data_IF_047054786213
#
_entry.id   IF_047054786213
#
_cell.length_a   1.000
_cell.length_b   1.000
_cell.length_c   1.000
_cell.angle_alpha   90.00
_cell.angle_beta   90.00
_cell.angle_gamma   90.00
#
_symmetry.space_group_name_H-M   'P 1'
#
loop_
_entity.id
_entity.type
_entity.pdbx_description
1 polymer ?
#
# COMPACT_ATOMS: atom_id res chain seq x y z
N UNK A 1 -5.73 4.23 -3.75
CA UNK A 1 -7.01 3.61 -3.28
C UNK A 1 -8.26 4.06 -4.06
N UNK A 2 -8.48 3.38 -5.17
CA UNK A 2 -9.26 3.02 -6.33
C UNK A 2 -9.52 3.96 -7.14
N UNK A 3 -7.77 3.92 -7.42
CA UNK A 3 -7.42 4.66 -8.33
C UNK A 3 -6.84 3.92 -9.44
N UNK A 4 -6.80 3.89 -10.70
CA UNK A 4 -5.95 3.18 -12.14
C UNK A 4 -4.21 3.40 -11.73
N UNK A 5 -3.63 2.31 -11.74
CA UNK A 5 -2.22 2.02 -11.84
C UNK A 5 -1.59 3.99 -12.61
N UNK A 6 -2.34 4.08 -13.38
CA UNK A 6 -1.87 5.10 -15.13
C UNK A 6 -2.65 6.32 -14.15
N UNK A 7 -3.63 6.23 -13.46
CA UNK A 7 -3.85 7.77 -12.54
C UNK A 7 -3.50 8.08 -11.22
N UNK A 8 -2.68 6.90 -10.50
CA UNK A 8 -1.93 7.45 -10.00
C UNK A 8 -0.48 7.92 -9.46
N UNK A 9 -0.10 7.34 -11.02
CA UNK A 9 1.26 7.76 -11.21
C UNK A 9 1.50 9.21 -12.16
N UNK A 10 0.38 9.55 -12.61
CA UNK A 10 0.00 10.71 -13.02
C UNK A 10 -0.22 12.00 -12.16
N UNK A 11 -0.53 11.58 -10.49
CA UNK A 11 -0.99 12.42 -9.67
C UNK A 11 1.14 12.59 -8.76
N UNK A 12 1.77 11.58 -9.25
CA UNK A 12 2.90 11.61 -8.38
C UNK A 12 3.98 11.94 -9.26
N UNK A 13 3.54 11.93 -10.79
CA UNK A 13 4.80 12.97 -11.79
C UNK A 13 4.02 14.29 -11.44
N UNK A 14 3.39 14.51 -11.53
CA UNK A 14 2.52 16.21 -10.67
C UNK A 14 3.51 16.53 -9.32
N UNK A 15 2.91 15.72 -8.49
CA UNK A 15 3.54 16.35 -7.15
C UNK A 15 5.02 16.02 -6.94
N UNK A 16 5.69 15.29 -8.14
CA UNK A 16 7.30 15.09 -7.85
C UNK A 16 7.40 16.57 -9.27
N UNK A 17 7.21 17.20 -9.81
CA UNK A 17 7.11 18.52 -10.48
C UNK A 17 7.09 19.83 -9.57
N UNK A 18 5.85 19.69 -8.56
CA UNK A 18 6.32 20.60 -8.01
C UNK A 18 6.69 20.66 -6.74
N UNK A 19 7.27 19.47 -6.55
CA UNK A 19 8.59 19.79 -5.57
C UNK A 19 9.91 19.65 -6.04
N UNK A 20 9.96 19.91 -7.16
CA UNK A 20 11.49 20.50 -7.87
C UNK A 20 12.17 19.08 -7.99
N UNK A 21 11.60 18.14 -8.43
CA UNK A 21 12.26 16.91 -8.86
C UNK A 21 12.24 15.69 -7.91
N UNK A 22 12.04 16.08 -7.04
CA UNK A 22 12.62 15.14 -5.44
C UNK A 22 11.69 15.39 -4.14
N UNK A 23 10.43 14.70 -3.83
CA UNK A 23 9.76 14.67 -3.08
C UNK A 23 10.03 14.19 -1.73
N UNK A 24 10.26 15.42 -0.71
CA UNK A 24 10.76 15.62 0.44
C UNK A 24 10.16 16.26 1.12
N UNK A 25 10.19 16.15 2.59
CA UNK A 25 9.00 16.69 4.00
C UNK A 25 9.50 17.55 3.96
N UNK A 26 10.83 18.42 3.42
CA UNK A 26 10.74 19.88 3.32
C UNK A 26 10.08 20.53 1.83
N UNK A 27 10.25 19.74 0.63
CA UNK A 27 9.84 20.62 -0.48
C UNK A 27 8.15 20.37 -0.48
N UNK A 28 7.83 18.96 0.37
CA UNK A 28 6.23 19.33 0.17
C UNK A 28 5.72 20.09 1.28
N UNK A 29 6.26 20.27 2.41
CA UNK A 29 5.94 21.58 3.19
C UNK A 29 5.87 22.50 2.88
N UNK A 30 6.76 22.77 1.81
CA UNK A 30 6.91 24.68 1.19
C UNK A 30 5.74 24.64 0.29
N UNK A 31 4.81 23.35 -0.13
CA UNK A 31 3.99 23.88 -0.97
C UNK A 31 2.60 24.31 -0.06
N UNK A 32 1.75 24.83 -1.19
CA UNK A 32 0.24 25.34 0.02
C UNK A 32 -0.45 24.22 -0.39
N UNK A 33 -1.56 23.78 0.76
CA UNK A 33 -2.70 22.69 0.12
C UNK A 33 -3.53 22.99 -1.26
N UNK A 34 -3.87 23.96 -1.83
CA UNK A 34 -3.99 24.34 -3.00
C UNK A 34 -3.22 23.74 -4.12
N UNK A 35 -1.83 23.86 -4.20
CA UNK A 35 -0.50 23.20 -4.88
C UNK A 35 -0.54 21.76 -4.92
N UNK A 36 -1.04 21.39 -3.73
CA UNK A 36 -1.05 19.50 -3.26
C UNK A 36 -2.15 19.15 -3.80
N UNK A 37 -3.52 20.08 -4.25
CA UNK A 37 -4.47 19.75 -4.24
C UNK A 37 -4.94 19.83 -6.13
N UNK A 38 -3.99 20.54 -7.00
CA UNK A 38 -4.14 20.75 -7.91
C UNK A 38 -3.10 19.64 -8.64
N UNK A 39 -2.51 18.75 -7.96
CA UNK A 39 -1.73 17.28 -8.68
C UNK A 39 -3.09 16.23 -8.65
N UNK A 40 -4.56 16.39 -8.32
CA UNK A 40 -5.45 15.64 -8.59
C UNK A 40 -5.79 14.84 -7.07
N UNK A 41 -5.49 15.27 -5.97
CA UNK A 41 -5.69 14.61 -5.09
C UNK A 41 -7.16 15.59 -4.32
N UNK A 42 -7.70 14.42 -3.51
CA UNK A 42 -8.32 14.80 -2.40
C UNK A 42 -7.97 15.85 -1.36
N UNK A 43 -9.01 16.83 -1.06
CA UNK A 43 -8.87 17.15 0.18
C UNK A 43 -8.35 16.61 1.20
N UNK A 44 -8.95 15.45 1.40
CA UNK A 44 -8.82 14.51 2.90
C UNK A 44 -7.27 13.72 2.71
N UNK A 45 -6.70 13.56 1.11
CA UNK A 45 -5.28 13.03 0.87
C UNK A 45 -4.18 14.42 1.02
N UNK A 46 -4.97 15.46 0.77
CA UNK A 46 -4.13 16.74 1.17
C UNK A 46 -3.96 16.96 2.50
N UNK A 47 -4.86 16.89 3.56
CA UNK A 47 -4.14 16.29 5.11
C UNK A 47 -3.42 15.36 5.71
N UNK A 48 -3.45 14.33 5.01
CA UNK A 48 -2.64 13.40 5.03
C UNK A 48 -1.36 13.17 4.79
N UNK A 49 -1.32 13.73 3.64
CA UNK A 49 0.41 14.12 3.49
C UNK A 49 0.56 14.98 4.28
N UNK A 50 -0.18 16.18 4.55
CA UNK A 50 0.55 17.11 5.93
C UNK A 50 0.85 16.26 7.05
N UNK A 51 -0.09 15.58 7.66
CA UNK A 51 -0.21 14.94 8.67
C UNK A 51 1.28 13.80 8.47
N UNK A 52 1.64 13.11 7.48
CA UNK A 52 3.26 12.39 7.33
C UNK A 52 4.09 13.05 7.28
N UNK A 53 3.91 14.48 6.65
CA UNK A 53 4.81 15.52 6.45
C UNK A 53 5.43 16.00 7.73
N UNK A 54 4.27 16.69 8.56
CA UNK A 54 5.01 17.04 10.05
C UNK A 54 5.24 16.02 10.66
N UNK A 55 4.65 14.82 10.39
CA UNK A 55 5.72 13.90 11.89
C UNK A 55 6.83 13.33 11.51
N UNK A 56 7.39 13.67 10.03
CA UNK A 56 8.52 13.15 9.72
C UNK A 56 9.76 14.28 10.11
N UNK A 57 8.88 15.96 9.38
CA UNK A 57 9.76 17.29 9.99
C UNK A 57 9.93 17.35 11.81
N UNK A 58 9.28 16.88 11.94
CA UNK A 58 8.86 17.28 13.77
C UNK A 58 9.87 15.94 14.48
N UNK A 59 10.29 15.05 13.81
CA UNK A 59 10.88 13.45 14.06
C UNK A 59 10.13 12.84 15.22
N UNK A 60 8.83 12.69 15.36
CA UNK A 60 7.76 11.92 15.88
C UNK A 60 7.32 10.07 14.70
N UNK A 61 8.13 10.63 13.40
CA UNK A 61 8.12 9.52 12.32
C UNK A 61 9.60 9.77 11.88
N UNK A 62 10.37 8.39 12.35
CA UNK A 62 11.58 8.63 11.68
C UNK A 62 11.46 6.98 10.76
N UNK A 63 11.76 6.99 9.80
CA UNK A 63 11.77 5.95 8.80
C UNK A 63 13.03 4.87 9.00
N UNK A 64 14.16 5.65 9.42
CA UNK A 64 15.08 4.71 9.49
C UNK A 64 14.84 3.50 11.10
N UNK A 65 14.20 4.18 12.38
CA UNK A 65 13.49 3.62 12.99
C UNK A 65 13.03 2.92 12.48
N UNK A 66 11.83 2.52 11.82
CA UNK A 66 10.76 1.62 11.58
C UNK A 66 11.32 0.25 10.96
N UNK A 67 12.71 0.42 9.87
CA UNK A 67 13.31 -0.94 9.34
C UNK A 67 14.07 -1.67 10.86
N UNK A 68 14.16 -1.39 11.61
CA UNK A 68 14.34 -2.22 12.77
C UNK A 68 13.39 -2.72 14.04
N UNK A 69 12.39 -2.34 13.75
CA UNK A 69 10.97 -2.66 14.38
C UNK A 69 10.39 -4.08 13.55
N UNK A 70 9.98 -4.74 14.30
CA UNK A 70 8.81 -6.13 13.81
C UNK A 70 8.11 -5.17 13.18
N UNK A 71 7.14 -6.14 12.47
CA UNK A 71 5.93 -5.66 12.19
C UNK A 71 4.74 -5.14 12.60
N UNK A 72 4.40 -5.47 13.44
CA UNK A 72 3.34 -5.34 14.39
C UNK A 72 3.58 -3.80 15.06
N UNK A 73 4.72 -3.53 15.25
CA UNK A 73 4.95 -2.15 16.04
C UNK A 73 5.30 -1.24 14.85
N UNK A 74 5.50 -1.90 13.77
CA UNK A 74 5.70 -0.65 12.23
C UNK A 74 3.91 -0.28 11.88
N UNK A 75 3.62 -1.19 11.85
CA UNK A 75 1.90 -0.93 12.00
C UNK A 75 1.34 -0.29 12.71
N UNK A 76 1.26 0.10 14.07
CA UNK A 76 1.28 0.28 15.08
C UNK A 76 1.66 2.04 14.93
N UNK A 77 2.52 2.18 14.60
CA UNK A 77 3.26 3.27 14.76
C UNK A 77 3.02 4.39 13.47
N UNK A 78 2.52 3.30 12.31
CA UNK A 78 2.12 4.09 11.23
C UNK A 78 0.43 4.29 10.87
N UNK A 79 -0.20 3.58 11.67
CA UNK A 79 -1.54 3.30 12.14
C UNK A 79 -2.30 4.86 12.97
N UNK A 80 -0.86 4.86 14.09
CA UNK A 80 -1.67 6.16 15.00
C UNK A 80 -1.70 7.75 13.91
N UNK A 81 -1.25 7.51 12.55
CA UNK A 81 -1.25 8.60 11.79
C UNK A 81 -2.31 8.69 11.07
N UNK A 82 -3.15 9.36 11.11
CA UNK A 82 -4.39 10.41 10.09
C UNK A 82 -4.53 9.94 8.67
N UNK A 83 -4.97 9.02 8.33
CA UNK A 83 -5.00 8.86 7.06
C UNK A 83 -4.32 7.30 6.61
N UNK A 84 -3.53 6.91 7.47
CA UNK A 84 -2.71 5.96 7.43
C UNK A 84 -3.63 4.73 8.25
N UNK A 85 -3.92 3.44 7.36
CA UNK A 85 -5.41 2.13 7.74
C UNK A 85 -4.25 1.26 7.75
N UNK A 86 -4.60 0.37 8.07
CA UNK A 86 -3.49 -1.04 8.20
C UNK A 86 -3.67 -1.51 6.82
N UNK A 87 -4.29 -1.49 5.75
CA UNK A 87 -3.98 -1.70 4.04
C UNK A 87 -2.38 -0.81 4.19
N UNK A 88 -2.63 0.30 4.06
CA UNK A 88 -1.49 1.17 3.74
C UNK A 88 -0.18 0.87 4.34
N UNK A 89 -0.27 0.53 6.18
CA UNK A 89 1.02 -0.07 6.78
C UNK A 89 1.58 -1.34 6.32
N UNK A 90 0.47 -2.22 5.53
CA UNK A 90 1.10 -3.31 5.19
C UNK A 90 1.36 -2.79 3.96
N UNK A 91 1.08 -2.26 3.09
CA UNK A 91 1.82 -2.04 1.45
C UNK A 91 3.17 -1.36 1.61
N UNK A 92 3.44 -0.47 3.41
CA UNK A 92 4.98 -0.43 3.25
C UNK A 92 5.79 -1.11 3.86
N UNK A 93 5.24 -1.88 4.67
CA UNK A 93 5.65 -3.43 5.17
C UNK A 93 6.11 -4.08 3.99
N UNK A 94 5.65 -4.22 2.79
CA UNK A 94 5.83 -5.14 1.46
C UNK A 94 6.60 -4.84 0.52
N UNK A 95 6.36 -3.39 0.38
CA UNK A 95 6.88 -2.72 -0.98
C UNK A 95 7.93 -1.82 -0.53
N UNK A 96 8.27 -1.39 0.68
CA UNK A 96 9.18 -0.73 0.92
C UNK A 96 10.24 -1.12 2.03
N UNK A 97 9.78 -2.15 2.99
CA UNK A 97 10.24 -2.73 3.74
C UNK A 97 11.33 -4.17 3.54
N UNK A 98 10.78 -4.40 2.20
CA UNK A 98 10.30 -5.83 1.85
C UNK A 98 10.57 -7.21 2.68
N UNK A 99 9.15 -6.89 3.58
CA UNK A 99 8.69 -8.05 5.17
C UNK A 99 8.74 -8.94 3.68
N UNK A 100 9.10 -9.89 4.37
CA UNK A 100 8.78 -11.61 3.63
C UNK A 100 7.58 -12.34 3.50
N UNK A 101 6.73 -11.90 5.16
CA UNK A 101 5.58 -12.54 5.06
C UNK A 101 4.34 -12.01 6.05
N UNK A 102 4.24 -10.59 4.99
CA UNK A 102 2.86 -9.82 5.38
C UNK A 102 1.71 -10.63 4.38
N UNK A 103 0.66 -10.76 4.66
CA UNK A 103 -0.76 -11.19 4.47
C UNK A 103 -1.44 -10.08 4.18
N UNK A 104 -1.95 -9.40 3.26
CA UNK A 104 -2.94 -8.33 2.87
C UNK A 104 -4.53 -8.67 2.68
N UNK A 105 -4.82 -9.51 4.01
CA UNK A 105 -5.80 -10.02 3.77
C UNK A 105 -7.42 -9.32 3.60
N UNK A 106 -6.95 -7.52 3.64
CA UNK A 106 -8.19 -6.50 3.47
C UNK A 106 -7.86 -6.26 2.09
N UNK A 107 -7.03 -6.16 1.29
CA UNK A 107 -6.59 -5.61 -0.26
C UNK A 107 -8.14 -6.34 -0.68
N UNK A 108 -8.70 -5.37 -1.73
CA UNK A 108 -9.25 -5.66 -3.14
C UNK A 108 -9.03 -6.35 -3.79
N UNK A 109 -8.05 -5.76 -4.18
CA UNK A 109 -7.09 -6.76 -5.75
C UNK A 109 -6.45 -7.70 -5.35
N UNK A 110 -5.84 -7.67 -4.14
CA UNK A 110 -5.16 -9.29 -3.58
C UNK A 110 -6.57 -10.10 -3.43
N UNK A 111 -7.64 -9.65 -2.73
CA UNK A 111 -8.59 -11.11 -2.94
C UNK A 111 -9.29 -11.27 -4.02
N UNK A 112 -9.18 -10.08 -5.34
CA UNK A 112 -9.55 -10.50 -6.40
C UNK A 112 -9.07 -11.43 -7.22
N UNK A 113 -7.77 -11.41 -6.71
CA UNK A 113 -6.62 -12.58 -7.49
C UNK A 113 -6.86 -14.08 -6.70
N UNK A 114 -6.77 -13.76 -5.33
CA UNK A 114 -7.19 -15.10 -4.64
C UNK A 114 -8.41 -15.60 -5.04
N UNK A 115 -9.57 -14.98 -4.97
CA UNK A 115 -10.61 -15.66 -5.75
C UNK A 115 -10.34 -16.34 -6.70
N UNK A 116 -10.00 -16.13 -7.84
CA UNK A 116 -9.55 -16.22 -8.99
C UNK A 116 -8.18 -17.45 -8.72
N UNK A 117 -7.32 -17.28 -8.27
CA UNK A 117 -6.29 -18.59 -7.68
C UNK A 117 -6.81 -20.10 -7.26
N UNK A 118 -7.84 -19.45 -6.02
CA UNK A 118 -8.60 -21.04 -5.27
C UNK A 118 -10.26 -21.17 -5.81
N UNK A 119 -10.53 -20.48 -6.80
CA UNK A 119 -11.79 -20.85 -6.97
C UNK A 119 -12.93 -20.29 -6.11
N UNK A 120 -12.87 -19.76 -5.35
CA UNK A 120 -13.67 -19.45 -4.24
C UNK A 120 -13.90 -17.80 -4.29
N UNK A 121 -15.26 -18.49 -3.85
CA UNK A 121 -16.00 -16.84 -3.25
C UNK A 121 -16.05 -16.30 -2.10
N UNK A 122 -15.44 -17.10 -1.02
CA UNK A 122 -15.31 -16.73 0.71
C UNK A 122 -13.92 -16.27 0.44
N UNK A 123 -14.34 -15.03 0.93
CA UNK A 123 -12.78 -13.77 1.12
C UNK A 123 -12.91 -13.60 2.87
N UNK A 124 -13.48 -14.30 3.72
CA UNK A 124 -13.57 -13.91 5.36
C UNK A 124 -12.05 -14.26 5.73
N UNK A 125 -11.69 -12.77 6.19
CA UNK A 125 -10.37 -13.25 7.23
C UNK A 125 -10.04 -14.38 7.59
N UNK A 126 -10.24 -15.36 7.76
CA UNK A 126 -10.59 -16.89 8.92
C UNK A 126 -10.11 -17.72 7.36
N UNK A 127 -10.84 -17.51 6.50
CA UNK A 127 -10.64 -18.27 5.39
C UNK A 127 -9.40 -18.09 4.90
N UNK A 128 -9.25 -16.88 4.30
CA UNK A 128 -8.17 -16.47 3.65
C UNK A 128 -6.98 -17.08 4.42
N UNK A 129 -6.86 -16.60 5.57
CA UNK A 129 -5.97 -16.54 6.28
C UNK A 129 -5.57 -18.46 6.71
N UNK A 130 -6.25 -18.87 6.41
CA UNK A 130 -6.16 -20.60 6.53
C UNK A 130 -5.49 -21.36 5.00
N UNK A 131 -6.29 -20.55 3.93
CA UNK A 131 -5.71 -21.16 2.99
C UNK A 131 -4.35 -20.77 2.51
N UNK A 132 -4.06 -19.27 3.51
CA UNK A 132 -2.72 -18.92 2.20
C UNK A 132 -1.67 -19.33 3.90
N UNK A 133 -1.87 -19.92 4.53
CA UNK A 133 -0.87 -20.35 6.21
C UNK A 133 0.20 -20.71 5.25
N UNK A 134 0.01 -21.72 4.57
CA UNK A 134 0.80 -22.80 3.39
C UNK A 134 2.07 -21.66 2.71
N UNK A 135 2.04 -20.36 2.25
CA UNK A 135 2.85 -19.15 2.28
C UNK A 135 3.53 -18.79 2.35
N UNK A 136 3.39 -19.35 4.22
CA UNK A 136 4.44 -19.02 5.24
C UNK A 136 5.87 -19.43 4.80
N UNK A 137 7.22 -18.82 4.76
CA UNK A 137 7.23 -17.60 5.18
C UNK A 137 7.72 -16.43 4.12
N UNK A 138 7.18 -16.54 3.50
CA UNK A 138 6.97 -15.77 2.36
C UNK A 138 4.99 -15.17 1.60
N UNK A 139 4.58 -14.98 3.28
CA UNK A 139 2.98 -14.42 1.82
C UNK A 139 3.11 -12.91 0.93
N UNK A 140 3.91 -12.73 1.49
CA UNK A 140 4.51 -11.02 0.65
C UNK A 140 4.92 -11.22 -0.38
N UNK A 141 5.46 -12.20 -1.22
CA UNK A 141 5.90 -13.00 -2.42
C UNK A 141 4.82 -13.27 -3.18
N UNK A 142 3.81 -14.26 -2.45
CA UNK A 142 2.75 -14.71 -2.99
C UNK A 142 2.00 -13.93 -3.63
N UNK A 143 1.97 -12.54 -2.35
CA UNK A 143 0.89 -11.58 -2.86
C UNK A 143 1.49 -10.59 -3.86
N UNK A 144 2.81 -10.60 -4.11
CA UNK A 144 3.46 -9.46 -5.04
C UNK A 144 2.85 -10.06 -6.04
N UNK A 145 3.23 -11.73 -6.30
CA UNK A 145 2.28 -12.87 -7.66
C UNK A 145 1.15 -12.20 -8.38
N UNK A 146 0.40 -12.18 -7.00
CA UNK A 146 -0.85 -12.26 -6.95
C UNK A 146 -1.78 -10.79 -7.48
N UNK A 147 -0.70 -9.61 -7.24
CA UNK A 147 -0.49 -7.95 -7.93
C UNK A 147 -0.29 -8.27 -8.95
N UNK A 148 0.88 -9.00 -9.46
CA UNK A 148 1.20 -9.32 -10.76
C UNK A 148 0.00 -10.00 -11.76
N UNK A 149 -0.39 -11.16 -11.68
CA UNK A 149 -1.74 -11.70 -12.29
C UNK A 149 -2.76 -10.62 -12.81
N UNK A 150 -3.17 -10.04 -11.37
CA UNK A 150 -4.41 -9.44 -11.84
C UNK A 150 -3.93 -7.96 -12.81
N UNK A 151 -2.92 -7.11 -12.37
CA UNK A 151 -2.34 -6.08 -13.26
C UNK A 151 -1.92 -6.49 -14.67
N UNK A 152 -1.68 -8.15 -15.32
CA UNK A 152 -1.54 -9.00 -16.56
C UNK A 152 -2.96 -9.11 -17.13
N UNK A 153 -4.08 -9.04 -15.86
CA UNK A 153 -5.48 -9.43 -16.76
C UNK A 153 -5.50 -11.05 -17.02
N UNK A 154 -4.74 -11.25 -16.10
CA UNK A 154 -4.98 -13.19 -16.58
C UNK A 154 -6.05 -13.58 -15.24
N UNK A 155 -6.29 -12.72 -14.20
CA UNK A 155 -7.77 -13.10 -13.66
C UNK A 155 -8.66 -13.08 -14.10
N UNK A 156 -8.91 -12.81 -15.69
CA UNK A 156 -10.32 -12.96 -16.84
C UNK A 156 -10.36 -14.50 -17.74
N UNK A 157 -9.24 -14.74 -17.13
CA UNK A 157 -9.37 -16.77 -17.70
C UNK A 157 -9.31 -17.39 -16.65
N UNK A 158 -10.10 -19.00 -16.52
CA UNK A 158 -9.87 -19.49 -15.40
C UNK A 158 -8.60 -20.61 -15.46
N UNK A 159 -8.22 -20.31 -14.11
CA UNK A 159 -7.07 -20.67 -13.78
C UNK A 159 -6.68 -22.74 -13.77
N UNK A 160 -6.21 -22.90 -15.26
CA UNK A 160 -5.66 -24.12 -15.64
C UNK A 160 -5.36 -25.70 -14.55
N UNK A 161 -4.79 -25.09 -13.77
CA UNK A 161 -4.46 -26.01 -12.83
C UNK A 161 -5.47 -26.77 -11.31
N UNK A 162 -6.59 -25.89 -11.80
CA UNK A 162 -8.04 -26.66 -11.09
C UNK A 162 -9.22 -27.20 -11.98
N UNK A 163 -8.89 -27.51 -13.24
CA UNK A 163 -9.58 -28.16 -14.11
C UNK A 163 -9.43 -30.18 -13.98
#
# INVERSE_FOLDING_TARGET
QMLSIKAGRKIYERLETLCGARITPQSVSALSDEAIRSTGTSNAKVSYIRTITDAVLSGSLCFDELRELSDEPVIKKLTALRGIGTWTAKMYLIFVLDRQDILPFEDGAFLQSYRWLYNTTDTTPASVKKKCAKWKPYSSIAARYLYRILDLGLTKEDFHLFK
#
